data_IF_917104715281
#
_entry.id   IF_917104715281
#
_cell.length_a   1.000
_cell.length_b   1.000
_cell.length_c   1.000
_cell.angle_alpha   90.00
_cell.angle_beta   90.00
_cell.angle_gamma   90.00
#
_symmetry.space_group_name_H-M   'P 1'
#
loop_
_entity.id
_entity.type
_entity.pdbx_description
1 polymer ?
#
# COMPACT_ATOMS: atom_id res chain seq x y z
N UNK A 1 -17.16 8.86 -3.47
CA UNK A 1 -17.61 9.89 -3.72
C UNK A 1 -17.56 11.46 -4.03
N UNK A 2 -16.89 11.99 -5.05
CA UNK A 2 -16.38 13.59 -5.09
C UNK A 2 -17.27 14.42 -5.04
N UNK A 3 -16.50 15.04 -3.95
CA UNK A 3 -18.09 16.48 -3.46
C UNK A 3 -17.17 17.63 -3.80
N UNK A 4 -17.54 18.31 -5.40
CA UNK A 4 -17.18 19.72 -5.47
C UNK A 4 -18.05 19.93 -5.92
N UNK A 5 -18.41 21.26 -5.41
CA UNK A 5 -19.38 22.19 -5.86
C UNK A 5 -18.95 24.06 -6.32
N UNK A 6 -18.55 23.96 -7.63
CA UNK A 6 -18.39 25.26 -8.35
C UNK A 6 -17.10 25.57 -7.96
N UNK A 7 -16.66 26.52 -6.68
CA UNK A 7 -15.05 26.54 -6.20
C UNK A 7 -14.72 25.78 -5.00
N UNK A 8 -15.47 24.77 -4.64
CA UNK A 8 -15.15 23.79 -3.54
C UNK A 8 -14.44 22.86 -4.09
N UNK A 9 -13.08 22.55 -4.15
CA UNK A 9 -12.84 21.36 -4.59
C UNK A 9 -12.28 20.06 -2.75
N UNK A 10 -13.06 19.55 -3.05
CA UNK A 10 -13.48 18.47 -1.91
C UNK A 10 -12.08 17.14 -1.98
N UNK A 11 -11.89 16.77 -0.72
CA UNK A 11 -10.68 15.23 -0.70
C UNK A 11 -11.51 13.78 -1.39
N UNK A 12 -11.07 13.61 -2.76
CA UNK A 12 -11.69 12.77 -3.28
C UNK A 12 -11.10 11.42 -2.58
N UNK A 13 -12.95 10.49 -2.39
CA UNK A 13 -12.92 9.44 -1.97
C UNK A 13 -13.57 8.54 -2.28
N UNK A 14 -12.60 6.88 -2.77
CA UNK A 14 -13.28 5.98 -3.00
C UNK A 14 -14.23 5.41 -2.26
N UNK A 15 -15.82 5.00 -3.21
CA UNK A 15 -16.58 4.34 -2.52
C UNK A 15 -16.51 3.08 -3.74
N UNK A 16 -17.18 1.72 -2.32
CA UNK A 16 -17.59 0.23 -3.35
C UNK A 16 -16.54 -0.18 -3.73
N UNK A 17 -15.94 -1.22 -4.80
CA UNK A 17 -15.37 -2.17 -4.91
C UNK A 17 -15.32 -3.66 -3.84
N UNK A 18 -14.23 -3.90 -4.06
CA UNK A 18 -13.67 -4.98 -2.80
C UNK A 18 -13.03 -4.83 -1.65
N UNK A 19 -13.78 -4.22 -0.58
CA UNK A 19 -13.69 -3.93 0.68
C UNK A 19 -13.15 -4.55 1.39
N UNK A 20 -13.83 -5.66 1.22
CA UNK A 20 -12.72 -6.98 2.33
C UNK A 20 -11.72 -7.05 2.07
N UNK A 21 -10.87 -7.45 0.85
CA UNK A 21 -10.08 -7.80 0.10
C UNK A 21 -8.83 -6.56 0.50
N UNK A 22 -9.16 -5.16 0.76
CA UNK A 22 -8.94 -4.02 1.20
C UNK A 22 -8.13 -3.98 2.36
N UNK A 23 -9.57 -4.54 3.53
CA UNK A 23 -9.11 -4.57 4.94
C UNK A 23 -8.58 -5.80 5.21
N UNK A 24 -8.29 -6.71 4.60
CA UNK A 24 -7.44 -7.92 4.88
C UNK A 24 -6.47 -7.77 4.39
N UNK A 25 -5.55 -7.14 3.14
CA UNK A 25 -4.00 -6.76 2.83
C UNK A 25 -3.65 -5.36 3.82
N UNK A 26 -4.83 -4.93 4.05
CA UNK A 26 -4.71 -3.89 5.45
C UNK A 26 -3.71 -3.95 6.20
N UNK A 27 -5.12 -5.27 7.57
CA UNK A 27 -4.24 -6.05 8.61
C UNK A 27 -2.77 -7.15 8.36
N UNK A 28 -2.83 -7.37 7.05
CA UNK A 28 -1.77 -7.90 6.31
C UNK A 28 -0.43 -6.89 6.27
N UNK A 29 -0.26 -6.10 6.19
CA UNK A 29 0.53 -5.27 6.20
C UNK A 29 0.79 -4.66 7.57
N UNK A 30 -0.10 -4.59 8.32
CA UNK A 30 0.14 -4.08 9.92
C UNK A 30 1.20 -5.13 10.42
N UNK A 31 1.12 -6.39 10.09
CA UNK A 31 1.85 -6.77 10.67
C UNK A 31 3.23 -7.24 9.80
N UNK A 32 3.00 -7.54 8.42
CA UNK A 32 4.55 -7.13 7.66
C UNK A 32 5.33 -6.24 7.70
N UNK A 33 4.79 -5.05 8.00
CA UNK A 33 5.86 -3.91 8.75
C UNK A 33 6.64 -3.98 9.91
N UNK A 34 6.09 -4.78 10.67
CA UNK A 34 6.39 -5.13 11.81
C UNK A 34 7.79 -6.32 11.73
N UNK A 35 7.19 -7.43 10.99
CA UNK A 35 8.35 -8.36 10.81
C UNK A 35 9.16 -8.10 9.64
N UNK A 36 9.04 -7.53 8.34
CA UNK A 36 9.74 -7.26 7.20
C UNK A 36 10.27 -5.94 7.33
N UNK A 37 11.91 -6.06 7.14
CA UNK A 37 12.84 -4.60 6.98
C UNK A 37 12.33 -3.92 5.92
N UNK A 38 11.80 -4.86 4.68
CA UNK A 38 11.87 -4.20 3.70
C UNK A 38 10.74 -3.42 3.41
N UNK A 39 9.46 -3.66 3.75
CA UNK A 39 8.21 -2.51 4.39
C UNK A 39 8.12 -1.75 4.93
N UNK A 40 9.00 -1.92 6.51
CA UNK A 40 9.26 -0.99 7.02
C UNK A 40 9.95 0.44 6.91
N UNK A 41 10.78 -0.38 5.91
CA UNK A 41 11.77 1.00 5.17
C UNK A 41 10.88 1.94 4.40
N UNK A 42 10.30 1.30 3.53
CA UNK A 42 9.38 1.66 2.52
C UNK A 42 8.05 2.60 3.56
N UNK A 43 7.82 2.29 4.47
CA UNK A 43 6.26 2.82 5.49
C UNK A 43 7.32 3.88 6.10
N UNK A 44 8.36 3.92 6.59
CA UNK A 44 9.23 5.15 7.21
C UNK A 44 9.80 6.23 6.37
N UNK A 45 9.81 5.91 5.12
CA UNK A 45 10.33 6.82 3.90
C UNK A 45 9.06 7.90 3.60
N UNK A 46 7.77 7.08 3.60
CA UNK A 46 6.84 7.95 3.17
C UNK A 46 6.27 8.47 3.90
N UNK A 47 6.45 8.07 5.76
CA UNK A 47 6.09 8.69 6.66
C UNK A 47 6.97 10.23 6.80
N UNK A 48 8.23 10.00 6.69
CA UNK A 48 9.45 10.99 6.56
C UNK A 48 8.58 12.13 5.64
N UNK A 49 8.64 11.45 4.50
CA UNK A 49 8.23 12.31 3.13
C UNK A 49 6.70 13.37 3.18
N UNK A 50 6.07 13.40 4.79
CA UNK A 50 5.07 13.94 5.08
C UNK A 50 3.79 13.33 4.56
N UNK A 51 3.73 12.09 4.14
CA UNK A 51 2.35 11.42 3.73
C UNK A 51 1.99 10.68 4.87
N UNK A 52 0.65 10.99 5.04
CA UNK A 52 -0.40 10.45 5.79
C UNK A 52 -0.22 8.90 5.86
N UNK A 53 -0.36 8.72 7.61
CA UNK A 53 0.00 6.97 7.89
C UNK A 53 -1.29 6.20 6.83
N UNK A 54 -2.18 6.24 7.08
CA UNK A 54 -3.52 5.26 6.30
C UNK A 54 -2.88 5.46 4.62
N UNK A 55 -1.96 6.39 4.23
CA UNK A 55 -1.57 6.83 3.14
C UNK A 55 -0.22 5.85 2.50
N UNK A 56 0.13 6.21 3.97
CA UNK A 56 1.88 4.72 3.48
C UNK A 56 1.67 3.88 3.35
N UNK A 57 0.54 3.19 4.34
CA UNK A 57 0.61 1.56 4.32
C UNK A 57 -0.42 1.45 3.34
N UNK A 58 -1.12 2.17 2.26
CA UNK A 58 -1.63 1.49 1.19
C UNK A 58 -1.12 1.73 0.61
N UNK A 59 0.02 2.72 0.38
CA UNK A 59 1.21 2.41 -0.39
C UNK A 59 2.27 0.96 -0.42
N UNK A 60 2.08 0.84 0.82
CA UNK A 60 2.85 -0.63 1.21
C UNK A 60 2.15 -1.75 0.88
N UNK A 61 0.97 -1.83 0.90
CA UNK A 61 -0.22 -2.33 0.12
C UNK A 61 0.28 -2.86 -1.25
N UNK A 62 -0.23 -1.90 -1.95
CA UNK A 62 -0.03 -2.22 -3.39
C UNK A 62 1.58 -2.28 -3.80
N UNK A 63 2.70 -1.85 -3.24
CA UNK A 63 4.20 -2.41 -3.41
C UNK A 63 3.98 -3.98 -3.06
N UNK A 64 3.47 -4.58 -2.17
CA UNK A 64 3.39 -6.01 -1.81
C UNK A 64 2.59 -6.36 -2.94
N UNK A 65 1.44 -6.12 -3.51
CA UNK A 65 0.61 -6.88 -4.48
C UNK A 65 1.24 -6.88 -6.01
N UNK A 66 2.42 -6.08 -5.93
CA UNK A 66 2.96 -6.03 -7.31
C UNK A 66 4.50 -6.81 -7.50
N UNK A 67 4.79 -7.44 -6.28
CA UNK A 67 5.61 -8.42 -6.00
C UNK A 67 5.61 -9.39 -5.67
N UNK A 68 4.01 -9.71 -4.96
CA UNK A 68 3.31 -11.16 -5.25
C UNK A 68 3.27 -11.08 -6.81
N UNK A 69 3.05 -10.61 -7.71
CA UNK A 69 2.36 -11.01 -8.75
C UNK A 69 3.74 -10.78 -10.18
N UNK A 70 4.76 -10.22 -9.81
CA UNK A 70 5.89 -10.46 -10.22
C UNK A 70 6.73 -11.73 -10.20
N UNK A 71 6.64 -11.96 -8.37
CA UNK A 71 6.77 -13.74 -8.33
C UNK A 71 6.43 -14.97 -8.72
N UNK A 72 4.50 -14.37 -8.98
CA UNK A 72 3.75 -15.58 -9.98
C UNK A 72 3.94 -15.75 -10.95
N UNK A 73 4.57 -14.48 -11.89
CA UNK A 73 5.09 -14.71 -13.07
C UNK A 73 6.01 -15.35 -13.56
N UNK A 74 7.07 -14.80 -12.67
CA UNK A 74 8.25 -15.29 -12.81
C UNK A 74 8.45 -16.69 -12.69
N UNK A 75 7.64 -17.51 -11.83
CA UNK A 75 8.21 -18.09 -10.99
C UNK A 75 9.22 -18.71 -9.67
N UNK A 76 9.53 -16.99 -9.22
CA UNK A 76 10.56 -16.85 -8.31
C UNK A 76 10.01 -17.22 -6.79
N UNK A 77 10.95 -17.71 -5.77
CA UNK A 77 10.44 -17.09 -4.67
C UNK A 77 10.69 -15.81 -3.95
N UNK A 78 10.56 -15.49 -3.05
CA UNK A 78 10.75 -13.56 -2.13
C UNK A 78 11.92 -13.58 -1.96
N UNK A 79 12.52 -12.29 -2.84
CA UNK A 79 13.75 -12.32 -2.82
C UNK A 79 13.96 -10.54 -1.84
N UNK A 80 14.62 -10.06 -1.27
CA UNK A 80 14.28 -9.11 -0.50
C UNK A 80 15.06 -8.08 -1.62
N UNK A 81 15.56 -8.49 -2.80
CA UNK A 81 16.27 -7.47 -3.46
C UNK A 81 15.22 -6.87 -4.31
N UNK A 82 14.22 -8.02 -4.80
CA UNK A 82 13.61 -7.72 -5.82
C UNK A 82 12.37 -7.32 -4.74
N UNK A 83 12.00 -6.46 -3.54
CA UNK A 83 11.16 -6.17 -3.23
C UNK A 83 11.56 -4.53 -3.03
N UNK A 84 12.84 -4.11 -3.20
CA UNK A 84 13.14 -3.14 -3.18
C UNK A 84 13.18 -2.17 -4.23
N UNK A 85 12.81 -2.56 -5.24
CA UNK A 85 12.47 -1.63 -6.60
C UNK A 85 11.28 -1.32 -6.96
#
# INVERSE_FOLDING_TARGET
MTRESGRYKGKRVIQGGRAQVRTVLYMAMMSAMQCNPVFKATFRHLVKAGKPKKVAIIACVRKMVVILNSMLRDGVMWDANTAKN
#
